data_IF_664135818150
#
_entry.id   IF_664135818150
#
_cell.length_a   1.000
_cell.length_b   1.000
_cell.length_c   1.000
_cell.angle_alpha   90.00
_cell.angle_beta   90.00
_cell.angle_gamma   90.00
#
_symmetry.space_group_name_H-M   'P 1'
#
loop_
_entity.id
_entity.type
_entity.pdbx_description
1 polymer ?
#
# COMPACT_ATOMS: atom_id res chain seq x y z
N UNK A 1 16.97 -23.39 -0.64
CA UNK A 1 17.43 -23.05 0.95
C UNK A 1 16.42 -22.56 1.48
N UNK A 2 16.02 -23.39 2.80
CA UNK A 2 14.67 -23.07 3.89
C UNK A 2 14.99 -21.63 4.39
N UNK A 3 14.16 -20.82 3.86
CA UNK A 3 14.22 -19.57 4.57
C UNK A 3 13.53 -19.79 5.84
N UNK A 4 14.56 -19.34 6.97
CA UNK A 4 14.25 -19.48 8.59
C UNK A 4 13.53 -18.39 8.88
N UNK A 5 12.14 -19.44 8.60
CA UNK A 5 10.79 -18.56 9.14
C UNK A 5 11.38 -18.39 10.73
N UNK A 6 11.18 -16.87 11.20
CA UNK A 6 11.00 -16.48 12.74
C UNK A 6 9.54 -16.31 13.25
N UNK A 7 9.71 -17.10 14.37
CA UNK A 7 8.16 -17.18 15.00
C UNK A 7 8.13 -15.74 15.67
N UNK A 8 6.70 -14.99 15.09
CA UNK A 8 6.70 -13.71 16.32
C UNK A 8 5.24 -13.59 16.43
N UNK A 9 5.13 -13.03 17.57
CA UNK A 9 3.01 -12.98 18.58
C UNK A 9 2.36 -11.56 18.40
N UNK A 10 2.15 -11.63 17.76
CA UNK A 10 1.02 -10.25 17.79
C UNK A 10 -0.45 -10.67 18.31
N UNK A 11 -0.95 -9.05 19.04
CA UNK A 11 -2.60 -8.96 19.29
C UNK A 11 -3.34 -8.42 18.54
N UNK A 12 -4.45 -9.29 18.59
CA UNK A 12 -5.67 -8.55 17.88
C UNK A 12 -6.72 -8.42 18.09
N UNK A 13 -7.09 -7.32 17.64
CA UNK A 13 -8.46 -7.16 18.57
C UNK A 13 -9.40 -8.26 17.89
N UNK A 14 -10.59 -8.80 18.80
CA UNK A 14 -10.91 -9.86 19.10
C UNK A 14 -11.76 -9.83 17.45
N UNK A 15 -12.71 -8.68 17.11
CA UNK A 15 -13.49 -8.81 16.00
C UNK A 15 -12.50 -9.15 14.74
N UNK A 16 -11.76 -8.46 15.05
CA UNK A 16 -10.66 -8.30 13.61
C UNK A 16 -9.90 -9.53 13.91
N UNK A 17 -9.96 -10.34 14.24
CA UNK A 17 -9.09 -11.76 14.50
C UNK A 17 -10.20 -12.76 14.09
N UNK A 18 -11.55 -12.59 14.11
CA UNK A 18 -12.71 -13.50 13.88
C UNK A 18 -12.51 -13.43 12.53
N UNK A 19 -13.09 -12.00 11.81
CA UNK A 19 -13.09 -11.65 10.30
C UNK A 19 -11.73 -12.65 9.51
N UNK A 20 -10.71 -11.69 10.59
CA UNK A 20 -9.45 -12.89 9.63
C UNK A 20 -9.59 -14.49 9.72
N UNK A 21 -10.00 -14.86 11.12
CA UNK A 21 -10.23 -16.59 10.60
C UNK A 21 -11.27 -16.80 9.82
N UNK A 22 -12.38 -15.97 9.53
CA UNK A 22 -13.91 -16.44 8.39
C UNK A 22 -12.43 -16.22 6.74
N UNK A 23 -11.67 -15.28 6.34
CA UNK A 23 -11.11 -14.84 5.40
C UNK A 23 -10.07 -16.28 5.17
N UNK A 24 -9.46 -16.58 6.11
CA UNK A 24 -8.19 -17.54 5.79
C UNK A 24 -9.05 -19.04 5.60
N UNK A 25 -10.23 -19.15 5.55
CA UNK A 25 -10.89 -20.49 5.80
C UNK A 25 -11.66 -20.38 4.23
N UNK A 26 -12.12 -18.75 4.05
CA UNK A 26 -12.91 -18.98 2.31
C UNK A 26 -11.56 -18.92 1.59
N UNK A 27 -10.21 -18.41 1.93
CA UNK A 27 -9.51 -18.39 0.98
C UNK A 27 -8.36 -19.68 1.06
N UNK A 28 -8.91 -21.08 1.83
CA UNK A 28 -7.85 -21.95 2.03
C UNK A 28 -6.75 -21.49 2.23
N UNK A 29 -6.39 -20.34 3.06
CA UNK A 29 -5.28 -19.92 3.50
C UNK A 29 -4.72 -20.15 4.84
N UNK A 30 -3.26 -19.90 5.61
CA UNK A 30 -3.49 -19.70 6.82
C UNK A 30 -3.35 -18.15 7.35
N UNK A 31 -3.63 -18.09 8.40
CA UNK A 31 -3.81 -16.29 9.11
C UNK A 31 -2.01 -15.65 8.84
N UNK A 32 -1.17 -16.81 9.17
CA UNK A 32 0.00 -16.44 9.00
C UNK A 32 1.04 -16.42 7.39
N UNK A 33 0.19 -16.73 6.57
CA UNK A 33 0.54 -16.46 5.06
C UNK A 33 -0.56 -15.14 4.94
N UNK A 34 -1.77 -14.73 5.10
CA UNK A 34 -2.42 -13.71 5.10
C UNK A 34 -1.64 -12.28 5.63
N UNK A 35 -1.46 -12.25 6.78
CA UNK A 35 -0.68 -11.26 7.52
C UNK A 35 0.42 -11.24 7.01
N UNK A 36 1.57 -12.14 6.79
CA UNK A 36 2.74 -11.84 5.99
C UNK A 36 2.64 -10.66 4.23
N UNK A 37 1.39 -11.68 3.32
CA UNK A 37 1.44 -10.97 2.20
C UNK A 37 0.76 -9.75 2.49
N UNK A 38 0.13 -9.35 3.50
CA UNK A 38 -0.56 -8.00 3.65
C UNK A 38 0.87 -6.99 4.37
N UNK A 39 1.78 -7.62 5.45
CA UNK A 39 2.47 -6.60 5.68
C UNK A 39 3.96 -6.77 3.90
N UNK A 40 3.84 -7.99 3.06
CA UNK A 40 4.77 -7.17 2.34
C UNK A 40 4.36 -6.44 1.55
N UNK A 41 2.55 -6.07 1.06
CA UNK A 41 2.18 -5.53 0.06
C UNK A 41 2.36 -3.81 0.94
N UNK A 42 2.33 -3.62 1.84
CA UNK A 42 2.08 -2.05 2.77
C UNK A 42 3.56 -1.93 2.57
N UNK A 43 4.98 -2.82 2.48
CA UNK A 43 6.17 -2.22 2.62
C UNK A 43 6.55 -2.23 0.68
N UNK A 44 5.55 -2.42 -0.08
CA UNK A 44 6.06 -2.32 -1.63
C UNK A 44 5.03 -0.90 -1.88
N UNK A 45 4.07 -0.92 -1.23
CA UNK A 45 3.37 0.44 -1.69
C UNK A 45 4.63 1.51 -0.91
N UNK A 46 5.00 1.49 0.30
CA UNK A 46 5.74 2.49 0.51
C UNK A 46 7.05 2.50 -0.31
N UNK A 47 7.40 1.62 -0.45
CA UNK A 47 8.82 1.55 -1.66
C UNK A 47 8.21 2.25 -2.85
N UNK A 48 7.29 2.21 -3.50
CA UNK A 48 6.65 2.68 -4.93
C UNK A 48 6.64 4.30 -4.61
N UNK A 49 5.96 4.60 -3.11
CA UNK A 49 5.82 5.98 -2.98
C UNK A 49 7.18 6.80 -2.61
N UNK A 50 8.06 6.05 -2.47
CA UNK A 50 9.20 6.34 -2.51
C UNK A 50 10.00 6.60 -3.71
N UNK A 51 9.73 5.97 -4.60
CA UNK A 51 10.15 5.91 -5.84
C UNK A 51 9.54 6.89 -6.70
N UNK A 52 8.40 6.67 -6.81
CA UNK A 52 7.71 7.96 -6.96
C UNK A 52 8.27 9.22 -6.69
N UNK A 53 8.85 9.97 -5.33
CA UNK A 53 9.27 11.03 -5.15
C UNK A 53 10.55 10.75 -5.72
N UNK A 54 11.13 10.15 -6.13
CA UNK A 54 12.60 10.19 -6.50
C UNK A 54 12.51 10.58 -7.97
N UNK A 55 11.72 9.48 -8.64
CA UNK A 55 11.41 10.29 -10.35
C UNK A 55 10.87 11.83 -10.36
N UNK A 56 10.02 12.36 -9.62
CA UNK A 56 9.68 13.13 -9.43
C UNK A 56 10.50 14.84 -8.87
N UNK A 57 11.77 14.13 -9.10
CA UNK A 57 12.89 15.44 -7.94
C UNK A 57 13.09 16.13 -9.39
N UNK A 58 13.12 16.27 -10.16
CA UNK A 58 13.41 16.58 -11.51
C UNK A 58 12.39 17.08 -12.54
N UNK A 59 10.71 17.08 -11.95
CA UNK A 59 9.39 17.81 -12.32
C UNK A 59 9.50 19.20 -11.99
N UNK A 60 9.51 19.83 -13.09
CA UNK A 60 9.22 21.20 -12.92
C UNK A 60 8.28 21.89 -11.81
N UNK A 61 7.95 23.00 -11.15
CA UNK A 61 7.29 23.22 -10.16
C UNK A 61 5.93 24.31 -11.13
N UNK A 62 4.55 23.30 -11.24
CA UNK A 62 3.83 24.28 -12.08
C UNK A 62 3.23 25.34 -10.74
N UNK A 63 3.14 26.77 -11.10
CA UNK A 63 1.84 27.69 -10.28
C UNK A 63 0.55 27.17 -10.40
N UNK A 64 0.09 27.42 -9.39
CA UNK A 64 -1.59 27.16 -9.23
C UNK A 64 -2.13 28.05 -10.43
N UNK A 65 -1.34 29.07 -10.96
CA UNK A 65 -2.10 30.63 -11.81
C UNK A 65 -1.85 29.52 -13.08
N UNK A 66 -0.84 29.11 -13.32
CA UNK A 66 -0.23 28.11 -14.79
C UNK A 66 -1.75 27.69 -14.56
N UNK A 67 -1.61 26.46 -13.99
CA UNK A 67 -3.00 25.17 -14.11
C UNK A 67 -4.01 25.78 -14.46
N UNK A 68 -4.24 26.89 -13.66
CA UNK A 68 -5.89 27.54 -13.51
C UNK A 68 -5.78 28.14 -15.35
N UNK A 69 -4.98 28.55 -15.92
CA UNK A 69 -5.02 29.06 -17.10
C UNK A 69 -4.76 27.83 -18.16
N UNK A 70 -4.19 26.98 -17.71
CA UNK A 70 -4.73 25.88 -19.20
C UNK A 70 -5.58 24.93 -18.24
N UNK A 71 -6.12 24.68 -17.76
CA UNK A 71 -7.80 24.66 -17.51
C UNK A 71 -8.70 25.41 -18.26
N UNK A 72 -8.74 26.53 -17.98
CA UNK A 72 -9.22 27.29 -18.90
C UNK A 72 -9.43 27.52 -20.30
N UNK A 73 -8.33 27.39 -20.80
CA UNK A 73 -7.65 26.91 -21.90
C UNK A 73 -8.32 25.67 -23.05
N UNK A 74 -8.08 24.62 -21.81
CA UNK A 74 -8.33 23.37 -22.30
C UNK A 74 -10.66 22.99 -22.10
N UNK A 75 -11.16 24.28 -21.84
CA UNK A 75 -12.42 23.70 -22.03
C UNK A 75 -13.16 22.74 -20.40
N UNK A 76 -11.92 22.82 -19.49
CA UNK A 76 -12.47 22.04 -18.31
C UNK A 76 -12.70 23.14 -17.22
N UNK A 77 -12.78 24.19 -17.38
CA UNK A 77 -13.42 25.29 -16.40
C UNK A 77 -13.81 26.37 -17.17
#
# INVERSE_FOLDING_TARGET
MSALTKRTTVYFDPAMHRALQHKALATSRSLSDIVNDTIHHALAEDADDLAAFEERLNEPLVSYESMLKELKANGRL
#
